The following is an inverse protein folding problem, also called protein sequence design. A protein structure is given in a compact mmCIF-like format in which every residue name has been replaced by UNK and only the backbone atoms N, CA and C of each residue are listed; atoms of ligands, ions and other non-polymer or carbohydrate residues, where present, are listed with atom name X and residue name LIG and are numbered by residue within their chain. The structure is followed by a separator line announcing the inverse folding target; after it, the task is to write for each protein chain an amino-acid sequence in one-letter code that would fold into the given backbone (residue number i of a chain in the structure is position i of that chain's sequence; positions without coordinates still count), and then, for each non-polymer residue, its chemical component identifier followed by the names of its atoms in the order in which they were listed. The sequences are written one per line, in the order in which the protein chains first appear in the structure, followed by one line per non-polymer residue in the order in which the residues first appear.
data_IF_203387706960
#
_entry.id   IF_203387706960
#
_cell.length_a   1.000
_cell.length_b   1.000
_cell.length_c   1.000
_cell.angle_alpha   90.00
_cell.angle_beta   90.00
_cell.angle_gamma   90.00
#
_symmetry.space_group_name_H-M   'P 1'
#
loop_
_entity.id
_entity.type
_entity.pdbx_description
1 polymer ?
#
# COMPACT_ATOMS: atom_id res chain seq x y z
N UNK A 1 42.22 -12.40 49.39
CA UNK A 1 40.80 -12.50 49.24
C UNK A 1 39.89 -11.36 49.01
N UNK A 2 39.56 -10.30 48.81
CA UNK A 2 38.85 -9.24 48.44
C UNK A 2 38.35 -8.71 47.11
N UNK A 3 39.25 -9.56 46.07
CA UNK A 3 39.65 -8.91 44.61
C UNK A 3 38.74 -9.97 44.00
N UNK A 4 38.69 -11.47 44.70
CA UNK A 4 38.47 -12.34 43.68
C UNK A 4 36.72 -12.63 43.62
N UNK A 5 35.83 -11.78 44.43
CA UNK A 5 34.45 -11.50 44.66
C UNK A 5 33.79 -10.73 43.69
N UNK A 6 35.04 -9.61 42.99
CA UNK A 6 33.96 -8.87 41.85
C UNK A 6 33.92 -9.80 40.49
N UNK A 7 34.71 -10.66 39.97
CA UNK A 7 34.69 -11.14 38.67
C UNK A 7 33.66 -12.04 38.92
N UNK A 8 33.08 -12.69 39.99
CA UNK A 8 31.93 -13.43 39.36
C UNK A 8 30.65 -13.26 39.43
N UNK A 9 30.34 -12.35 39.72
CA UNK A 9 29.23 -11.02 39.70
C UNK A 9 28.89 -10.44 38.55
N UNK A 10 29.77 -10.75 36.81
CA UNK A 10 29.78 -10.45 36.22
C UNK A 10 29.09 -11.41 34.95
N UNK A 11 29.13 -12.59 35.16
CA UNK A 11 28.84 -13.90 34.20
C UNK A 11 27.59 -14.21 34.76
N UNK A 12 26.92 -13.70 35.63
CA UNK A 12 25.54 -13.92 35.79
C UNK A 12 24.24 -12.65 35.23
N UNK A 13 24.88 -11.87 33.95
CA UNK A 13 24.00 -11.70 32.83
C UNK A 13 23.26 -12.65 31.99
N UNK A 14 22.45 -13.16 32.71
CA UNK A 14 21.59 -14.45 31.86
C UNK A 14 21.10 -13.51 31.26
N UNK A 15 21.10 -13.22 30.08
CA UNK A 15 20.37 -13.17 28.67
C UNK A 15 18.85 -13.79 29.00
N UNK A 16 18.34 -13.14 29.44
CA UNK A 16 17.04 -13.20 29.38
C UNK A 16 16.41 -13.31 27.98
N UNK A 17 16.96 -14.33 26.75
CA UNK A 17 16.34 -14.32 25.74
C UNK A 17 15.03 -14.47 26.14
N UNK A 18 13.94 -13.60 26.19
CA UNK A 18 12.51 -13.43 26.09
C UNK A 18 12.26 -14.91 24.93
N UNK A 19 12.28 -16.26 25.02
CA UNK A 19 11.77 -17.30 24.74
C UNK A 19 10.55 -16.72 24.79
N UNK A 20 9.40 -17.17 23.76
CA UNK A 20 8.25 -16.89 23.46
C UNK A 20 7.32 -18.04 24.57
N UNK A 21 7.13 -17.39 25.45
CA UNK A 21 7.30 -18.71 26.25
C UNK A 21 5.86 -19.51 26.62
N UNK A 22 5.55 -20.60 26.37
CA UNK A 22 4.70 -21.56 26.36
C UNK A 22 3.80 -21.08 27.82
N UNK A 23 3.59 -19.99 28.13
CA UNK A 23 2.58 -19.18 29.00
C UNK A 23 1.32 -19.02 28.06
N UNK A 24 0.67 -19.92 28.64
CA UNK A 24 -0.92 -19.84 27.53
C UNK A 24 -1.49 -18.33 27.49
N UNK A 25 -0.86 -16.96 27.72
CA UNK A 25 -0.93 -15.69 27.82
C UNK A 25 -0.27 -15.12 26.42
N UNK A 26 0.58 -15.41 25.90
CA UNK A 26 1.10 -14.83 24.62
C UNK A 26 0.85 -15.74 23.62
N UNK A 27 -0.45 -15.41 22.65
CA UNK A 27 -0.64 -16.11 21.09
C UNK A 27 0.51 -15.81 20.54
N UNK A 28 1.01 -16.68 19.29
CA UNK A 28 1.71 -16.43 18.52
C UNK A 28 1.26 -15.95 17.62
N UNK A 29 2.24 -14.68 17.00
CA UNK A 29 1.28 -13.96 16.22
C UNK A 29 2.42 -13.88 14.85
N UNK A 30 1.69 -14.12 13.91
CA UNK A 30 2.15 -14.20 12.31
C UNK A 30 2.17 -13.14 11.46
N UNK A 31 3.11 -12.86 10.73
CA UNK A 31 2.77 -11.79 10.04
C UNK A 31 3.71 -12.23 8.46
N UNK A 32 2.33 -12.04 7.89
CA UNK A 32 2.84 -12.82 6.31
C UNK A 32 2.62 -11.37 5.25
N UNK A 33 3.58 -11.15 4.59
CA UNK A 33 4.27 -10.04 3.83
C UNK A 33 4.02 -10.84 2.51
N UNK A 34 3.65 -9.54 1.39
CA UNK A 34 3.45 -10.15 0.06
C UNK A 34 3.76 -9.24 -1.06
N UNK A 35 4.91 -9.32 -1.41
CA UNK A 35 5.23 -7.93 -2.19
C UNK A 35 4.16 -7.66 -3.40
N UNK A 36 4.68 -6.64 -4.73
CA UNK A 36 3.86 -6.33 -5.76
C UNK A 36 4.24 -7.05 -7.01
N UNK A 37 4.01 -6.74 -7.76
CA UNK A 37 4.74 -7.02 -9.16
C UNK A 37 6.33 -6.50 -9.25
N UNK A 38 6.96 -6.89 -10.31
CA UNK A 38 8.46 -6.94 -10.39
C UNK A 38 9.13 -6.63 -9.08
N UNK A 39 8.93 -7.40 -7.81
CA UNK A 39 9.61 -6.99 -6.81
C UNK A 39 9.71 -8.62 -5.87
N UNK A 40 10.20 -8.73 -4.79
CA UNK A 40 10.85 -9.74 -4.09
C UNK A 40 10.36 -9.50 -2.49
N UNK A 41 10.98 -9.74 -1.44
CA UNK A 41 11.03 -9.84 -0.38
C UNK A 41 11.72 -8.35 0.65
N UNK A 42 12.71 -8.21 -0.66
CA UNK A 42 13.33 -6.88 -0.20
C UNK A 42 13.04 -6.03 0.00
N UNK A 43 11.24 -5.40 -0.96
CA UNK A 43 10.55 -4.47 -0.84
C UNK A 43 10.10 -4.19 0.73
N UNK A 44 9.79 -5.34 1.73
CA UNK A 44 9.82 -4.61 2.83
C UNK A 44 11.29 -4.03 3.68
N UNK A 45 12.00 -3.97 2.77
CA UNK A 45 13.52 -3.76 4.07
C UNK A 45 13.35 -4.41 5.31
N UNK A 46 13.59 -3.38 6.06
CA UNK A 46 14.32 -4.09 7.61
C UNK A 46 12.72 -4.30 8.63
N UNK A 47 11.83 -4.69 7.62
CA UNK A 47 10.07 -5.15 8.58
C UNK A 47 10.69 -6.04 9.56
N UNK A 48 10.66 -7.17 9.10
CA UNK A 48 11.72 -8.17 10.23
C UNK A 48 12.67 -7.59 11.04
N UNK A 49 13.51 -7.66 10.84
CA UNK A 49 14.19 -7.04 11.82
C UNK A 49 13.74 -5.61 12.96
N UNK A 50 13.21 -4.84 12.45
CA UNK A 50 12.03 -4.34 13.31
C UNK A 50 11.31 -4.70 14.24
N UNK A 51 10.67 -5.55 13.48
CA UNK A 51 10.27 -6.58 14.74
C UNK A 51 10.51 -7.07 15.48
N UNK A 52 11.53 -7.77 15.03
CA UNK A 52 12.33 -8.62 16.03
C UNK A 52 13.20 -7.45 17.20
N UNK A 53 13.22 -6.28 16.79
CA UNK A 53 14.41 -5.61 17.81
C UNK A 53 13.47 -4.75 18.65
N UNK A 54 12.49 -4.18 18.42
CA UNK A 54 11.57 -3.33 19.06
C UNK A 54 10.26 -3.87 19.90
N UNK A 55 9.84 -5.15 19.60
CA UNK A 55 8.94 -5.96 19.98
C UNK A 55 8.98 -7.19 20.29
N UNK A 56 10.52 -7.57 21.29
CA UNK A 56 10.52 -9.01 20.93
C UNK A 56 9.78 -9.93 22.04
N UNK A 57 9.05 -8.94 22.70
CA UNK A 57 8.42 -9.83 23.87
C UNK A 57 6.70 -9.93 23.07
N UNK A 58 6.92 -9.76 22.06
CA UNK A 58 4.93 -10.07 21.02
C UNK A 58 5.20 -11.33 20.20
N UNK A 59 6.43 -12.08 20.40
CA UNK A 59 6.17 -13.67 19.81
C UNK A 59 5.42 -12.83 18.50
N UNK A 60 5.96 -12.25 17.58
CA UNK A 60 6.13 -11.72 16.19
C UNK A 60 6.82 -12.68 15.40
N UNK A 61 6.22 -13.63 14.53
CA UNK A 61 7.28 -14.19 13.35
C UNK A 61 6.76 -13.21 11.85
N UNK A 62 8.02 -13.37 11.20
CA UNK A 62 7.76 -12.26 10.11
C UNK A 62 7.96 -13.47 8.75
N UNK A 63 6.82 -13.59 7.55
CA UNK A 63 6.64 -14.57 6.81
C UNK A 63 6.79 -13.91 5.31
N UNK A 64 7.64 -14.07 4.71
CA UNK A 64 7.95 -13.44 3.24
C UNK A 64 6.85 -13.85 2.11
N UNK A 65 5.97 -14.43 1.37
CA UNK A 65 5.71 -14.55 0.08
C UNK A 65 6.02 -14.44 -0.76
N UNK A 66 7.05 -15.00 -1.56
CA UNK A 66 7.69 -14.72 -3.13
C UNK A 66 6.70 -15.30 -3.80
N UNK A 67 6.45 -14.74 -5.32
CA UNK A 67 5.98 -15.42 -6.33
C UNK A 67 6.41 -15.09 -7.71
N UNK A 68 6.32 -15.84 -8.59
CA UNK A 68 7.12 -15.22 -9.66
C UNK A 68 6.53 -14.42 -10.72
N UNK A 69 6.49 -12.91 -10.50
CA UNK A 69 6.65 -11.96 -10.91
C UNK A 69 7.11 -11.58 -11.99
N UNK A 70 6.45 -11.19 -13.01
CA UNK A 70 7.40 -10.84 -14.10
C UNK A 70 6.94 -11.92 -15.59
N UNK A 71 6.25 -13.11 -14.78
CA UNK A 71 6.28 -13.68 -15.60
C UNK A 71 5.34 -14.25 -16.99
N UNK A 72 5.35 -13.85 -18.29
CA UNK A 72 4.32 -13.48 -19.28
C UNK A 72 3.43 -15.40 -18.68
N UNK A 73 3.88 -15.68 -18.64
CA UNK A 73 2.59 -17.62 -18.52
C UNK A 73 1.71 -17.34 -17.37
N UNK A 74 2.60 -16.79 -16.34
CA UNK A 74 1.29 -16.50 -15.07
C UNK A 74 0.53 -15.41 -14.97
N UNK A 75 -0.74 -15.92 -14.63
CA UNK A 75 -1.24 -14.65 -13.91
C UNK A 75 -2.10 -14.53 -12.58
N UNK A 76 -2.83 -13.48 -12.51
CA UNK A 76 -3.41 -13.64 -10.72
C UNK A 76 -3.85 -14.83 -10.57
N UNK A 77 -4.75 -15.71 -10.94
CA UNK A 77 -5.30 -16.68 -10.07
C UNK A 77 -4.14 -17.36 -10.18
N UNK A 78 -3.08 -18.05 -10.64
CA UNK A 78 -2.10 -18.41 -10.96
C UNK A 78 -1.11 -18.20 -9.15
N UNK A 79 -1.10 -16.73 -8.70
CA UNK A 79 -0.77 -16.38 -7.78
C UNK A 79 -1.29 -16.30 -6.30
N UNK A 80 -2.66 -16.39 -6.94
CA UNK A 80 -3.75 -16.74 -5.81
C UNK A 80 -3.80 -17.85 -5.16
N UNK A 81 -3.35 -19.02 -6.23
CA UNK A 81 -3.22 -20.65 -6.12
C UNK A 81 -1.71 -20.85 -5.05
N UNK A 82 -0.55 -20.21 -5.66
CA UNK A 82 0.54 -20.52 -5.07
C UNK A 82 0.65 -19.75 -3.85
N UNK A 83 -0.09 -19.03 -3.49
CA UNK A 83 -0.45 -18.17 -1.52
C UNK A 83 -1.34 -19.11 -1.02
N UNK A 84 -2.20 -19.81 -1.93
CA UNK A 84 -2.91 -20.29 -0.62
C UNK A 84 -1.89 -21.67 -0.49
N UNK A 85 -1.75 -22.20 -0.98
CA UNK A 85 -0.62 -23.44 -0.88
C UNK A 85 0.60 -23.25 0.00
N UNK A 86 1.21 -21.66 -0.26
CA UNK A 86 1.98 -20.81 0.89
C UNK A 86 1.39 -21.21 2.13
N UNK A 87 0.00 -20.67 2.31
CA UNK A 87 -0.46 -20.76 3.74
C UNK A 87 -0.99 -21.80 4.69
N UNK A 88 -1.37 -23.00 3.20
CA UNK A 88 -1.57 -24.10 4.15
C UNK A 88 -0.36 -24.56 4.68
N UNK A 89 0.78 -24.78 4.10
CA UNK A 89 2.03 -25.83 4.42
C UNK A 89 2.39 -25.40 5.33
N UNK A 90 2.34 -23.85 5.81
CA UNK A 90 2.98 -23.14 6.66
C UNK A 90 1.75 -23.23 8.27
N UNK A 91 1.00 -22.96 7.87
CA UNK A 91 -0.14 -22.99 8.89
C UNK A 91 -1.53 -23.85 9.14
N UNK A 92 -1.28 -24.59 8.41
CA UNK A 92 -2.85 -25.69 8.72
C UNK A 92 -2.56 -25.88 10.22
N UNK A 93 -1.49 -26.60 10.57
CA UNK A 93 -1.38 -26.99 11.45
C UNK A 93 -0.91 -25.97 12.63
N UNK A 94 -1.03 -24.96 12.62
CA UNK A 94 -0.73 -23.49 14.00
C UNK A 94 -2.16 -23.23 14.03
N UNK A 95 -2.17 -22.74 15.34
CA UNK A 95 -3.28 -21.68 16.02
C UNK A 95 -2.86 -20.17 15.87
N UNK A 96 -1.64 -19.62 15.49
CA UNK A 96 -1.49 -18.48 15.58
C UNK A 96 -2.32 -17.44 14.91
N UNK A 97 -2.57 -16.32 15.27
CA UNK A 97 -3.00 -15.20 14.74
C UNK A 97 -2.41 -14.64 13.09
N UNK A 98 -3.05 -14.53 12.37
CA UNK A 98 -2.31 -14.26 11.11
C UNK A 98 -2.58 -12.78 11.00
N UNK A 99 -1.89 -11.99 10.73
CA UNK A 99 -1.89 -10.58 9.76
C UNK A 99 -1.10 -10.80 8.71
N UNK A 100 -1.82 -10.06 7.49
CA UNK A 100 -1.34 -9.98 6.43
C UNK A 100 -1.00 -8.38 6.04
N UNK A 101 0.48 -8.30 5.22
CA UNK A 101 0.77 -6.96 4.95
C UNK A 101 1.28 -6.92 3.52
N UNK A 102 0.58 -6.33 2.76
CA UNK A 102 0.25 -6.43 0.83
C UNK A 102 0.57 -5.08 0.35
N UNK A 103 1.83 -5.06 -0.71
CA UNK A 103 1.81 -4.22 -1.59
C UNK A 103 1.37 -4.19 -3.00
N UNK A 104 0.80 -3.51 -3.39
CA UNK A 104 0.85 -3.42 -4.95
C UNK A 104 -0.26 -4.54 -5.49
N UNK A 105 0.26 -5.54 -5.96
CA UNK A 105 -0.79 -6.95 -7.14
C UNK A 105 -0.60 -7.75 -5.68
N UNK A 106 0.21 -7.69 -4.39
CA UNK A 106 -0.28 -8.70 -3.61
C UNK A 106 -0.99 -8.26 -2.57
N UNK A 107 -1.86 -7.01 -2.64
CA UNK A 107 -3.09 -6.72 -2.23
C UNK A 107 -4.39 -7.31 -2.57
N UNK A 108 -4.16 -7.36 -4.33
CA UNK A 108 -5.06 -8.00 -4.89
C UNK A 108 -4.97 -9.49 -5.00
N UNK A 109 -4.22 -10.16 -4.72
CA UNK A 109 -4.00 -11.46 -4.43
C UNK A 109 -4.50 -11.96 -3.19
N UNK A 110 -3.83 -10.85 -1.79
CA UNK A 110 -4.91 -10.85 -0.15
C UNK A 110 -6.32 -11.45 -0.75
N UNK A 111 -7.24 -10.07 -1.59
CA UNK A 111 -8.87 -9.96 -1.69
C UNK A 111 -9.17 -11.16 -2.21
N UNK A 112 -8.75 -11.47 -3.87
CA UNK A 112 -9.15 -12.52 -3.80
C UNK A 112 -8.98 -14.17 -3.31
N UNK A 113 -8.07 -14.63 -2.80
CA UNK A 113 -7.58 -15.13 -1.44
C UNK A 113 -8.71 -15.50 -0.34
N UNK A 114 -8.63 -14.37 -0.11
CA UNK A 114 -9.48 -14.12 1.65
C UNK A 114 -11.10 -14.87 0.63
N UNK A 115 -11.04 -14.33 -0.02
CA UNK A 115 -12.39 -14.66 -1.14
C UNK A 115 -12.93 -15.96 -1.08
N UNK A 116 -12.10 -17.08 -1.73
CA UNK A 116 -11.85 -18.12 -1.92
C UNK A 116 -12.11 -19.00 -0.72
N UNK A 117 -11.15 -18.73 0.26
CA UNK A 117 -10.89 -18.92 1.68
C UNK A 117 -12.67 -18.95 2.04
N UNK A 118 -13.38 -17.71 2.56
CA UNK A 118 -14.81 -17.37 2.83
C UNK A 118 -15.75 -18.33 2.12
N UNK A 119 -15.47 -18.54 1.40
CA UNK A 119 -16.18 -19.19 -0.32
C UNK A 119 -16.40 -20.42 0.13
N UNK A 120 -15.08 -21.40 1.18
CA UNK A 120 -14.62 -22.61 0.72
C UNK A 120 -15.02 -22.87 2.50
N UNK A 121 -15.68 -21.82 3.04
CA UNK A 121 -15.44 -22.03 4.94
C UNK A 121 -14.25 -22.72 5.24
N UNK A 122 -12.92 -22.28 4.72
CA UNK A 122 -11.59 -22.68 5.04
C UNK A 122 -11.35 -22.04 6.67
N UNK A 123 -11.13 -22.61 8.14
CA UNK A 123 -11.09 -22.64 9.29
C UNK A 123 -9.69 -21.13 9.16
N UNK A 124 -8.49 -21.36 8.18
CA UNK A 124 -7.67 -20.59 8.19
C UNK A 124 -8.65 -18.97 7.66
N UNK A 125 -9.63 -18.49 7.12
CA UNK A 125 -9.83 -17.15 7.23
C UNK A 125 -10.17 -16.73 8.52
N UNK A 126 -10.57 -17.49 9.37
CA UNK A 126 -11.52 -16.86 10.97
C UNK A 126 -9.46 -16.05 11.75
N UNK A 127 -8.33 -17.16 11.32
CA UNK A 127 -7.22 -16.35 12.00
C UNK A 127 -6.78 -15.13 11.18
N UNK A 128 -6.97 -15.12 10.03
CA UNK A 128 -6.83 -13.86 9.36
C UNK A 128 -7.27 -12.52 10.21
N UNK A 129 -6.81 -11.78 11.21
CA UNK A 129 -7.28 -11.05 11.58
C UNK A 129 -6.93 -9.33 11.17
N UNK A 130 -5.69 -8.74 10.61
CA UNK A 130 -5.22 -7.89 10.68
C UNK A 130 -4.99 -7.90 8.82
N UNK A 131 -5.45 -6.91 7.79
CA UNK A 131 -5.12 -7.06 6.54
C UNK A 131 -4.88 -5.72 6.67
N UNK A 132 -3.70 -5.43 6.21
CA UNK A 132 -3.10 -3.70 5.62
C UNK A 132 -2.75 -4.09 3.92
N UNK A 133 -2.79 -3.36 3.62
CA UNK A 133 -2.81 -3.17 1.71
C UNK A 133 -2.22 -1.69 1.60
N UNK A 134 -0.74 -2.01 0.88
CA UNK A 134 -0.50 -0.39 0.02
C UNK A 134 -0.04 -0.37 -1.29
N UNK A 135 -0.82 0.54 -1.67
CA UNK A 135 -0.82 1.07 -3.43
C UNK A 135 -1.65 -0.14 -3.79
N UNK A 136 -2.20 -0.94 -3.23
CA UNK A 136 -3.03 -1.55 -4.29
C UNK A 136 -4.04 -1.51 -5.20
N UNK A 137 -3.67 -1.79 -6.39
CA UNK A 137 -4.70 -1.47 -7.82
C UNK A 137 -6.66 -1.80 -7.70
N UNK A 138 -7.02 -1.53 -6.62
CA UNK A 138 -8.35 -2.59 -6.71
C UNK A 138 -9.16 -1.76 -7.74
N UNK A 139 -9.26 -0.51 -8.44
CA UNK A 139 -10.08 -0.13 -9.35
C UNK A 139 -8.73 -0.18 -10.59
N UNK A 140 -7.43 -0.65 -10.84
CA UNK A 140 -6.82 -0.79 -11.85
C UNK A 140 -5.34 0.27 -11.99
N UNK A 141 -4.80 0.32 -12.11
CA UNK A 141 -3.29 0.56 -12.74
C UNK A 141 -3.04 1.39 -13.80
N UNK A 142 -2.87 3.21 -13.92
CA UNK A 142 -2.30 3.43 -15.13
C UNK A 142 -1.31 2.86 -16.04
N UNK A 143 -0.17 2.35 -15.34
CA UNK A 143 1.58 1.51 -15.60
C UNK A 143 0.15 0.54 -16.28
N UNK A 144 -0.95 -0.52 -15.61
CA UNK A 144 -0.86 -1.79 -16.05
C UNK A 144 -1.83 -1.66 -17.63
N UNK A 145 -2.42 -0.46 -17.78
CA UNK A 145 -2.99 0.59 -19.15
C UNK A 145 -1.47 0.27 -20.21
N UNK A 146 -0.91 1.23 -19.75
CA UNK A 146 0.39 1.61 -20.26
C UNK A 146 1.65 0.50 -20.74
N UNK A 147 1.64 -0.24 -20.16
CA UNK A 147 2.66 -1.38 -20.12
C UNK A 147 1.89 -2.41 -21.00
N UNK A 148 0.26 -3.02 -21.15
CA UNK A 148 -0.38 -3.76 -22.05
C UNK A 148 -0.27 -2.81 -22.81
N UNK A 149 -0.44 -1.66 -23.28
CA UNK A 149 -0.63 -1.14 -24.82
C UNK A 149 0.90 -0.94 -25.65
N UNK A 150 2.15 -0.73 -24.22
CA UNK A 150 3.10 -0.73 -25.43
C UNK A 150 3.68 -1.93 -25.91
N UNK A 151 3.43 -3.22 -25.40
CA UNK A 151 4.40 -3.66 -24.94
C UNK A 151 4.93 -4.23 -23.69
N UNK A 152 5.30 -5.15 -23.54
CA UNK A 152 6.72 -5.43 -23.09
C UNK A 152 7.64 -4.97 -23.07
N UNK A 153 7.80 -3.87 -24.13
CA UNK A 153 9.16 -3.50 -25.03
C UNK A 153 9.73 -2.31 -24.02
N UNK A 154 8.54 -1.51 -23.28
CA UNK A 154 9.37 -0.82 -22.49
C UNK A 154 8.99 -0.99 -20.98
N UNK A 155 9.44 -2.00 -20.44
CA UNK A 155 8.90 -2.89 -19.53
C UNK A 155 9.48 -4.14 -19.33
N UNK A 156 9.98 -4.55 -20.04
CA UNK A 156 10.52 -5.93 -20.21
C UNK A 156 10.27 -7.17 -18.19
N UNK A 157 10.27 -6.31 -17.53
CA UNK A 157 10.11 -6.56 -16.19
C UNK A 157 8.57 -7.55 -16.00
N UNK A 158 7.41 -6.48 -16.41
CA UNK A 158 6.34 -6.50 -16.48
C UNK A 158 5.63 -7.82 -17.16
N UNK A 159 5.11 -8.96 -16.79
CA UNK A 159 4.07 -9.79 -17.15
C UNK A 159 3.12 -9.30 -17.44
N UNK A 160 2.93 -9.62 -19.09
CA UNK A 160 1.74 -9.25 -20.21
C UNK A 160 0.48 -9.53 -18.73
N UNK A 161 0.18 -10.84 -19.11
CA UNK A 161 -0.64 -11.52 -18.78
C UNK A 161 -1.19 -11.10 -16.89
N UNK A 162 0.02 -11.14 -16.07
CA UNK A 162 -0.37 -10.04 -14.49
C UNK A 162 -0.80 -8.61 -14.52
N UNK A 163 -0.52 -7.59 -16.18
CA UNK A 163 -0.95 -6.49 -16.10
C UNK A 163 -2.70 -6.44 -16.34
N UNK A 164 -2.69 -7.58 -17.16
CA UNK A 164 -4.08 -7.62 -17.48
C UNK A 164 -5.05 -7.19 -16.90
N UNK A 165 -5.31 -7.74 -15.43
CA UNK A 165 -5.82 -8.54 -14.53
C UNK A 165 -6.16 -6.83 -13.85
N UNK A 166 -4.67 -5.73 -13.70
CA UNK A 166 -4.57 -4.42 -13.21
C UNK A 166 -4.84 -3.56 -14.35
N UNK A 167 -5.25 -3.46 -15.55
CA UNK A 167 -5.56 -2.54 -16.52
C UNK A 167 -6.95 -1.91 -15.59
N UNK A 168 -7.23 -0.78 -15.83
CA UNK A 168 -8.64 -0.25 -15.65
C UNK A 168 -9.45 -0.49 -16.54
N UNK A 169 -10.61 -0.34 -15.97
CA UNK A 169 -11.48 -1.44 -16.54
C UNK A 169 -11.65 -2.85 -17.42
N UNK A 170 -10.50 -3.83 -16.56
CA UNK A 170 -10.34 -4.84 -16.95
C UNK A 170 -11.57 -5.69 -16.12
N UNK A 171 -12.23 -6.72 -16.58
CA UNK A 171 -12.85 -8.01 -15.92
C UNK A 171 -12.71 -8.03 -14.63
N UNK A 172 -11.12 -7.59 -13.54
CA UNK A 172 -10.93 -8.37 -12.26
C UNK A 172 -11.13 -7.09 -11.59
N UNK A 173 -11.10 -5.99 -12.52
CA UNK A 173 -11.34 -4.44 -11.87
C UNK A 173 -13.03 -4.22 -11.42
N UNK A 174 -13.83 -4.91 -12.52
CA UNK A 174 -14.98 -4.61 -12.37
C UNK A 174 -16.16 -6.03 -11.25
N UNK A 175 -14.51 -7.01 -11.30
CA UNK A 175 -15.35 -8.36 -10.47
C UNK A 175 -14.93 -7.23 -8.79
N UNK A 176 -13.83 -6.46 -8.49
CA UNK A 176 -13.16 -6.18 -7.30
C UNK A 176 -14.08 -5.49 -7.25
N UNK A 177 -14.56 -4.16 -8.26
CA UNK A 177 -15.70 -3.19 -7.47
C UNK A 177 -16.96 -3.83 -7.20
N UNK A 178 -18.06 -4.80 -7.89
CA UNK A 178 -18.45 -5.90 -7.56
C UNK A 178 -18.90 -6.09 -6.15
N UNK A 179 -17.94 -6.72 -5.75
CA UNK A 179 -17.29 -7.34 -4.90
C UNK A 179 -17.36 -6.48 -3.73
N UNK A 180 -16.66 -5.45 -3.74
CA UNK A 180 -16.73 -4.52 -2.71
C UNK A 180 -18.23 -3.97 -1.92
N UNK A 181 -19.21 -3.41 -3.08
CA UNK A 181 -20.73 -3.61 -3.29
C UNK A 181 -21.54 -4.63 -2.27
N UNK A 182 -21.00 -5.95 -2.28
CA UNK A 182 -21.41 -7.38 -1.87
C UNK A 182 -21.65 -7.57 -0.32
N UNK A 183 -22.89 -7.92 0.13
CA UNK A 183 -22.82 -8.44 1.76
C UNK A 183 -21.96 -9.40 1.90
N UNK A 184 -21.57 -10.33 0.86
CA UNK A 184 -20.55 -11.11 1.12
C UNK A 184 -19.09 -10.46 1.68
N UNK A 185 -18.66 -9.37 0.88
CA UNK A 185 -17.56 -9.02 1.17
C UNK A 185 -17.60 -8.20 2.28
N UNK A 186 -19.01 -7.63 2.65
CA UNK A 186 -19.10 -6.66 4.13
C UNK A 186 -19.03 -8.20 4.90
N UNK A 187 -19.75 -9.10 5.58
CA UNK A 187 -19.51 -10.36 5.80
C UNK A 187 -18.09 -10.86 5.96
N UNK A 188 -17.48 -11.10 5.05
CA UNK A 188 -16.27 -10.97 5.22
C UNK A 188 -14.92 -10.40 5.85
N UNK A 189 -15.08 -9.40 5.56
CA UNK A 189 -14.17 -8.14 6.24
C UNK A 189 -14.70 -7.77 7.80
N UNK A 190 -15.85 -7.65 8.12
CA UNK A 190 -16.88 -7.47 9.46
C UNK A 190 -15.72 -7.43 10.92
N UNK A 191 -15.05 -9.02 10.64
CA UNK A 191 -14.71 -9.32 12.05
C UNK A 191 -13.24 -9.36 11.93
N UNK A 192 -12.39 -7.81 10.70
CA UNK A 192 -10.99 -8.11 10.47
C UNK A 192 -10.94 -6.34 10.62
N UNK A 193 -9.83 -6.00 10.77
CA UNK A 193 -9.38 -4.89 11.22
C UNK A 193 -8.36 -4.61 9.61
N UNK A 194 -9.11 -4.18 8.44
CA UNK A 194 -8.85 -4.13 7.29
C UNK A 194 -8.19 -2.44 7.21
N UNK A 195 -7.07 -2.68 6.77
CA UNK A 195 -6.22 -0.84 6.94
C UNK A 195 -5.37 -0.99 5.44
N UNK A 196 -6.35 -0.19 4.75
CA UNK A 196 -5.81 0.79 3.20
C UNK A 196 -4.83 1.69 3.20
N UNK A 197 -3.64 1.42 2.54
CA UNK A 197 -2.44 2.81 2.59
C UNK A 197 -2.35 3.29 1.43
N UNK A 198 -2.63 4.22 0.80
CA UNK A 198 -2.39 5.47 -0.59
C UNK A 198 -1.13 6.10 -0.11
N UNK A 199 -0.85 6.39 -1.43
CA UNK A 199 0.39 7.39 -1.18
C UNK A 199 0.30 8.38 -2.47
N UNK A 200 -0.13 9.59 -2.24
CA UNK A 200 -0.16 10.19 -2.78
C UNK A 200 1.23 10.69 -3.73
N UNK A 201 1.31 10.98 -4.80
CA UNK A 201 3.08 10.72 -5.64
C UNK A 201 3.17 12.55 -6.00
N UNK A 202 4.72 12.41 -4.96
CA UNK A 202 5.29 14.04 -5.34
C UNK A 202 6.04 13.48 -7.04
N UNK A 203 5.97 14.84 -7.51
CA UNK A 203 6.61 14.25 -8.91
C UNK A 203 7.84 14.43 -8.97
N UNK A 204 8.30 14.00 -9.61
CA UNK A 204 9.90 13.68 -10.47
C UNK A 204 9.80 13.54 -11.62
N UNK A 205 10.88 14.30 -12.10
CA UNK A 205 10.80 14.35 -13.77
C UNK A 205 11.53 12.87 -14.62
N UNK A 206 11.63 12.08 -13.64
CA UNK A 206 11.46 10.38 -13.80
C UNK A 206 10.82 9.56 -13.32
N UNK A 207 10.41 9.43 -12.18
CA UNK A 207 9.05 8.84 -11.52
C UNK A 207 7.90 8.74 -12.33
N UNK A 208 7.60 8.84 -13.04
CA UNK A 208 6.66 8.79 -13.93
C UNK A 208 5.14 8.07 -13.12
N UNK A 209 5.93 6.90 -13.04
CA UNK A 209 5.17 5.97 -12.14
C UNK A 209 5.95 4.93 -10.94
N UNK A 210 6.85 5.85 -10.10
CA UNK A 210 7.56 5.14 -8.89
C UNK A 210 6.43 4.07 -8.28
N UNK A 211 6.63 3.10 -7.92
CA UNK A 211 5.83 1.93 -7.50
C UNK A 211 4.28 1.88 -6.64
N UNK A 212 4.15 3.17 -6.04
CA UNK A 212 3.05 3.36 -5.62
C UNK A 212 2.17 4.27 -6.56
N UNK A 213 2.70 4.06 -7.65
CA UNK A 213 1.24 5.02 -9.05
C UNK A 213 -0.18 4.50 -9.08
N UNK A 214 -0.45 3.83 -8.71
CA UNK A 214 -1.97 3.39 -7.94
C UNK A 214 -2.69 4.57 -7.46
N UNK A 215 -3.38 5.59 -8.08
CA UNK A 215 -4.14 6.65 -7.53
C UNK A 215 -4.74 6.27 -6.34
N UNK A 216 -4.64 7.46 -5.30
CA UNK A 216 -5.27 7.16 -3.99
C UNK A 216 -6.56 6.37 -4.34
N UNK A 217 -7.33 6.94 -5.15
CA UNK A 217 -8.53 6.47 -5.48
C UNK A 217 -8.75 4.71 -6.02
N UNK A 218 -8.19 4.57 -6.45
CA UNK A 218 -7.59 3.39 -7.05
C UNK A 218 -7.20 2.03 -5.96
N UNK A 219 -6.68 2.45 -4.88
CA UNK A 219 -6.52 2.17 -3.84
C UNK A 219 -7.52 2.10 -2.67
N UNK A 220 -8.36 2.91 -2.67
CA UNK A 220 -9.49 3.10 -1.29
C UNK A 220 -10.35 1.92 -1.93
N UNK A 221 -10.64 0.99 -0.98
CA UNK A 221 -12.15 0.11 -1.22
C UNK A 221 -13.25 0.91 -0.92
N UNK A 222 -13.19 2.13 -0.32
CA UNK A 222 -14.74 2.97 0.28
C UNK A 222 -14.99 3.45 -0.38
N UNK A 223 -14.67 3.79 -1.94
CA UNK A 223 -15.24 4.74 -2.78
C UNK A 223 -16.44 4.25 -3.21
N UNK A 224 -16.18 2.98 -3.44
CA UNK A 224 -18.15 2.28 -4.38
C UNK A 224 -18.50 1.81 -3.35
N UNK A 225 -19.20 1.82 -1.83
CA UNK A 225 -19.33 1.88 -1.26
C UNK A 225 -20.10 3.12 -0.07
N UNK A 226 -21.11 2.80 0.14
CA UNK A 226 -21.60 3.78 1.69
C UNK A 226 -21.38 3.64 2.76
N UNK A 227 -21.17 2.40 3.35
CA UNK A 227 -20.24 2.00 4.30
C UNK A 227 -18.83 1.70 4.17
N UNK A 228 -18.06 2.58 5.20
CA UNK A 228 -16.61 2.09 5.44
C UNK A 228 -16.16 0.97 5.75
N UNK A 229 -15.78 -0.12 4.30
CA UNK A 229 -14.94 -1.37 4.92
C UNK A 229 -13.53 -1.46 5.39
N UNK A 230 -12.93 -0.40 5.12
CA UNK A 230 -11.56 -0.25 6.01
C UNK A 230 -10.85 0.92 6.63
N UNK A 231 -10.43 1.32 7.12
CA UNK A 231 -9.36 2.09 7.84
C UNK A 231 -8.88 2.26 6.72
N UNK A 232 -8.56 3.89 6.01
CA UNK A 232 -8.12 3.91 4.70
C UNK A 232 -7.24 4.76 5.58
N UNK A 233 -5.85 5.13 5.31
CA UNK A 233 -4.84 6.40 5.17
C UNK A 233 -4.13 6.38 3.58
N UNK A 234 -4.14 8.25 3.92
CA UNK A 234 -3.00 8.14 2.95
C UNK A 234 -1.47 8.91 3.17
N UNK A 235 -0.73 8.64 3.06
CA UNK A 235 0.74 9.53 3.22
C UNK A 235 1.28 9.67 2.04
N UNK A 236 2.04 10.84 2.61
CA UNK A 236 3.44 10.99 1.27
C UNK A 236 3.97 10.49 0.90
N UNK A 237 4.01 10.55 -0.48
CA UNK A 237 4.84 9.31 -1.58
C UNK A 237 6.44 9.44 -0.91
N UNK A 238 6.95 10.30 -0.64
CA UNK A 238 8.29 10.54 0.00
C UNK A 238 8.79 8.68 0.74
N UNK A 239 8.07 8.30 1.42
CA UNK A 239 8.31 6.62 2.45
C UNK A 239 8.14 6.45 1.44
N UNK A 240 8.10 5.74 -0.05
CA UNK A 240 7.33 4.95 -0.77
C UNK A 240 7.71 4.99 -2.32
N UNK A 241 8.97 5.06 -2.05
CA UNK A 241 9.72 5.16 -3.41
C UNK A 241 10.35 3.64 -3.93
N UNK A 242 10.02 3.51 -5.10
CA UNK A 242 11.38 1.97 -5.31
C UNK A 242 12.31 2.81 -6.89
N UNK A 243 13.09 2.15 -6.82
CA UNK A 243 14.22 2.42 -7.49
C UNK A 243 14.40 1.24 -9.17
N UNK A 244 14.28 1.92 -10.78
CA UNK A 244 14.53 0.94 -11.67
C UNK A 244 15.94 0.68 -11.46
N UNK A 245 15.96 -0.60 -12.20
CA UNK A 245 17.28 -1.62 -12.83
C UNK A 245 18.83 -0.64 -12.23
N UNK A 246 19.51 -1.04 -11.70
CA UNK A 246 20.58 -0.87 -11.13
C UNK A 246 20.95 0.04 -10.23
N UNK A 247 19.59 0.47 -9.80
CA UNK A 247 19.91 1.14 -7.92
C UNK A 247 19.02 0.58 -6.91
N UNK A 248 19.45 1.17 -5.56
CA UNK A 248 19.48 0.15 -4.62
C UNK A 248 17.94 0.09 -4.53
N UNK A 249 17.18 -0.91 -3.73
CA UNK A 249 15.54 -0.99 -3.73
C UNK A 249 15.54 -0.52 -2.50
N UNK A 250 14.62 0.91 -2.85
CA UNK A 250 14.09 1.57 -1.87
C UNK A 250 13.06 0.58 -0.81
N UNK A 251 13.04 0.80 0.31
CA UNK A 251 12.60 -0.42 1.22
C UNK A 251 11.22 0.11 1.92
N UNK A 252 10.02 -0.72 1.87
CA UNK A 252 9.11 0.57 2.87
C UNK A 252 9.40 0.62 4.50
N UNK A 253 10.13 -0.38 5.18
CA UNK A 253 10.80 0.00 5.87
C UNK A 253 12.26 0.53 5.65
N UNK A 254 13.29 1.70 6.12
CA UNK A 254 14.28 2.22 5.70
C UNK A 254 15.18 1.68 6.92
N UNK A 255 16.80 1.42 6.80
CA UNK A 255 17.48 1.11 7.59
C UNK A 255 17.72 2.34 8.62
N UNK A 256 17.24 3.49 8.37
CA UNK A 256 17.36 4.88 9.17
C UNK A 256 15.80 4.20 10.08
N UNK A 257 14.71 3.95 9.75
CA UNK A 257 13.76 3.19 10.62
C UNK A 257 14.45 2.73 12.03
N UNK A 258 15.26 1.39 11.61
CA UNK A 258 15.39 0.37 12.38
C UNK A 258 16.50 1.23 13.21
N UNK A 259 17.59 2.42 13.25
CA UNK A 259 17.80 3.36 14.12
C UNK A 259 17.24 3.84 14.82
N UNK A 260 16.30 4.47 14.15
CA UNK A 260 15.51 5.45 14.95
C UNK A 260 14.23 5.38 14.86
N UNK A 261 13.60 4.65 15.18
CA UNK A 261 11.78 4.75 14.85
C UNK A 261 10.79 6.09 14.69
N UNK A 262 11.35 6.93 15.41
CA UNK A 262 11.05 8.55 15.37
C UNK A 262 10.86 8.90 13.69
N UNK A 263 12.19 8.82 12.85
CA UNK A 263 12.45 9.12 11.93
C UNK A 263 11.23 8.36 10.75
N UNK A 264 10.45 7.82 11.23
CA UNK A 264 9.53 7.03 10.34
C UNK A 264 8.12 7.56 11.25
N UNK A 265 7.86 8.24 11.59
CA UNK A 265 6.67 9.11 11.62
C UNK A 265 5.80 9.43 10.31
N UNK A 266 4.30 8.96 10.58
CA UNK A 266 3.11 9.02 9.21
C UNK A 266 3.48 8.05 8.21
N UNK A 267 4.27 6.85 8.54
CA UNK A 267 5.17 6.32 7.54
C UNK A 267 3.86 4.83 7.57
N UNK A 268 4.16 3.70 6.40
CA UNK A 268 3.61 2.79 6.52
C UNK A 268 3.88 2.02 8.07
N UNK A 269 4.57 1.62 8.56
CA UNK A 269 5.28 1.62 9.81
C UNK A 269 4.49 2.02 10.93
N UNK A 270 4.72 3.29 10.94
CA UNK A 270 3.54 3.85 11.77
C UNK A 270 2.45 3.43 11.89
N UNK A 271 1.74 3.40 10.72
CA UNK A 271 0.31 3.16 10.84
C UNK A 271 0.61 1.65 11.13
N UNK A 272 1.17 0.61 10.72
CA UNK A 272 1.42 -0.96 11.15
C UNK A 272 1.31 -1.02 12.80
N UNK A 273 2.05 -0.32 13.47
CA UNK A 273 2.32 0.27 14.75
C UNK A 273 0.81 0.33 15.15
N UNK A 274 0.66 1.29 15.11
CA UNK A 274 -1.04 2.12 15.39
C UNK A 274 -1.78 1.39 15.31
N UNK A 275 -2.15 0.43 13.96
CA UNK A 275 -3.45 -0.45 14.22
C UNK A 275 -3.12 -2.18 14.19
N UNK A 276 -1.83 -2.77 14.13
CA UNK A 276 -1.62 -3.64 14.39
C UNK A 276 -0.31 -4.26 15.57
N UNK A 277 0.08 -3.69 16.37
CA UNK A 277 0.60 -3.71 17.58
C UNK A 277 0.28 -3.25 19.17
N UNK A 278 0.52 -3.85 19.98
CA UNK A 278 0.09 -3.41 21.39
C UNK A 278 0.80 -2.23 21.39
N UNK A 279 1.90 -2.07 21.50
CA UNK A 279 2.52 -0.97 21.87
C UNK A 279 3.25 -0.13 20.47
N UNK A 280 3.09 1.25 20.35
CA UNK A 280 3.32 1.82 19.26
C UNK A 280 4.80 2.83 19.73
N UNK A 281 5.65 2.86 18.52
CA UNK A 281 7.13 3.35 18.96
C UNK A 281 7.01 4.22 17.99
N UNK A 282 6.07 4.16 17.07
CA UNK A 282 6.20 5.51 15.84
C UNK A 282 4.96 6.16 15.99
N UNK A 283 5.05 7.07 16.02
CA UNK A 283 3.93 7.93 16.21
C UNK A 283 3.10 8.04 14.55
N UNK A 284 2.09 8.43 15.11
CA UNK A 284 1.13 9.51 13.83
C UNK A 284 0.95 10.54 13.78
N UNK A 285 1.49 11.51 13.65
CA UNK A 285 1.28 12.80 14.24
C UNK A 285 -0.10 13.23 13.09
N UNK A 286 0.24 12.98 11.98
CA UNK A 286 -1.01 13.09 10.85
C UNK A 286 -1.21 11.89 9.61
N UNK A 287 -2.23 11.53 10.46
CA UNK A 287 -2.74 10.21 9.09
C UNK A 287 -3.89 11.26 8.99
N UNK A 288 -4.13 12.48 8.44
CA UNK A 288 -5.21 13.06 7.80
C UNK A 288 -5.66 12.35 6.35
N UNK A 289 -6.96 11.99 5.83
CA UNK A 289 -7.11 12.17 4.93
C UNK A 289 -6.86 12.79 3.87
N UNK A 290 -5.87 12.84 3.14
CA UNK A 290 -4.83 13.88 2.68
C UNK A 290 -6.03 13.92 1.56
N UNK A 291 -6.70 15.38 1.89
CA UNK A 291 -7.31 15.97 0.50
C UNK A 291 -6.51 16.31 -0.50
N UNK A 292 -5.67 15.86 -0.63
CA UNK A 292 -4.92 15.74 -2.13
C UNK A 292 -5.37 15.22 -3.48
N UNK A 293 -5.67 16.20 -4.12
CA UNK A 293 -5.51 15.71 -5.64
C UNK A 293 -4.70 15.70 -6.50
N UNK A 294 -4.08 14.93 -7.30
CA UNK A 294 -3.49 15.36 -8.30
C UNK A 294 -4.10 15.69 -10.13
N UNK A 295 -3.86 16.58 -11.10
CA UNK A 295 -4.06 16.19 -12.23
C UNK A 295 -3.19 16.68 -13.11
N UNK A 296 -3.32 15.64 -14.02
CA UNK A 296 -1.89 15.69 -14.87
C UNK A 296 -2.90 16.83 -16.40
N UNK A 297 -2.81 17.57 -16.91
CA UNK A 297 -2.91 18.21 -17.90
C UNK A 297 -1.86 18.22 -19.30
N UNK A 298 -2.71 17.22 -20.01
CA UNK A 298 -1.18 17.67 -21.89
C UNK A 298 -2.19 18.34 -22.55
N UNK A 299 -1.71 19.81 -23.42
CA UNK A 299 -1.95 20.40 -23.77
C UNK A 299 -1.35 20.70 -24.99
N UNK A 300 -1.78 20.49 -26.28
CA UNK A 300 -0.97 21.18 -27.50
C UNK A 300 -0.79 22.70 -27.80
N UNK A 301 -1.85 23.25 -27.00
CA UNK A 301 -1.73 24.77 -27.49
C UNK A 301 -0.58 25.70 -26.39
N UNK A 302 -0.36 26.84 -27.24
CA UNK A 302 0.72 27.47 -26.57
C UNK A 302 -0.08 28.79 -25.71
N UNK A 303 -0.18 28.77 -24.98
CA UNK A 303 -0.31 30.11 -24.07
C UNK A 303 -0.39 30.35 -22.41
N UNK A 304 -0.36 31.03 -21.83
CA UNK A 304 -1.00 30.59 -20.28
C UNK A 304 -2.02 30.12 -19.99
N UNK A 305 -1.78 28.76 -19.01
CA UNK A 305 -2.82 28.27 -18.49
C UNK A 305 -3.63 28.65 -17.14
N UNK A 306 -4.53 28.93 -17.20
CA UNK A 306 -4.87 29.86 -15.83
C UNK A 306 -5.87 28.39 -15.50
N UNK A 307 -5.57 28.28 -13.80
CA UNK A 307 -6.47 27.26 -13.03
C UNK A 307 -6.97 27.95 -11.82
N UNK A 308 -8.46 27.66 -11.48
CA UNK A 308 -8.86 27.96 -10.42
C UNK A 308 -10.56 26.91 -10.14
N UNK A 309 -10.73 27.10 -9.04
CA UNK A 309 -11.41 26.13 -7.87
C UNK A 309 -12.79 27.07 -8.44
N UNK A 310 -14.12 25.90 -8.78
CA UNK A 310 -15.34 26.35 -8.29
C UNK A 310 -16.05 25.55 -7.15
N UNK A 311 -16.66 26.18 -6.43
CA UNK A 311 -17.54 25.15 -5.40
C UNK A 311 -16.80 24.54 -3.94
N UNK A 312 -15.44 25.56 -3.79
CA UNK A 312 -14.81 24.58 -2.58
C UNK A 312 -14.52 26.05 -1.68
N UNK A 313 -15.67 25.72 -0.63
CA UNK A 313 -15.81 26.44 0.78
C UNK A 313 -14.36 27.17 1.62
N UNK A 314 -13.40 26.37 1.71
CA UNK A 314 -12.01 26.80 2.13
C UNK A 314 -11.08 26.66 1.04
N UNK A 315 -10.37 28.05 1.06
CA UNK A 315 -9.45 27.82 -0.31
C UNK A 315 -8.53 26.53 -0.48
N UNK A 316 -8.10 26.38 -1.70
CA UNK A 316 -7.38 25.37 -2.23
C UNK A 316 -6.12 26.06 -2.06
N UNK A 317 -5.03 25.53 -1.66
CA UNK A 317 -3.45 25.22 -1.88
C UNK A 317 -3.06 25.00 -3.47
N UNK A 318 -2.13 25.32 -3.98
CA UNK A 318 -2.04 24.22 -5.36
C UNK A 318 -0.58 24.28 -5.78
N UNK A 319 0.29 23.49 -6.03
CA UNK A 319 2.02 23.29 -6.02
C UNK A 319 1.52 23.07 -7.78
N UNK A 320 2.28 23.80 -8.93
CA UNK A 320 2.07 23.70 -10.15
C UNK A 320 3.58 23.55 -10.52
N UNK A 321 3.58 22.00 -11.48
CA UNK A 321 4.83 21.25 -11.70
C UNK A 321 5.07 21.39 -13.48
N UNK A 322 5.51 22.35 -14.31
CA UNK A 322 5.24 21.89 -15.35
C UNK A 322 6.58 20.65 -15.40
N UNK A 323 6.49 19.46 -16.32
CA UNK A 323 6.96 18.19 -16.04
C UNK A 323 7.48 18.46 -17.20
N UNK A 324 6.94 18.18 -18.90
CA UNK A 324 8.02 18.48 -19.96
C UNK A 324 7.04 18.65 -21.10
N UNK A 325 7.01 19.29 -22.49
CA UNK A 325 6.29 19.43 -23.56
C UNK A 325 5.12 20.49 -23.08
N UNK A 326 4.05 19.39 -23.28
CA UNK A 326 2.61 19.98 -23.44
C UNK A 326 2.18 19.37 -22.22
N UNK A 327 3.00 18.67 -21.23
CA UNK A 327 2.09 17.89 -19.72
C UNK A 327 2.71 18.79 -18.82
N UNK A 328 1.16 19.07 -18.20
CA UNK A 328 1.55 19.63 -16.47
C UNK A 328 1.09 19.05 -15.33
N UNK A 329 1.42 19.07 -14.20
CA UNK A 329 0.91 18.26 -12.99
C UNK A 329 0.63 19.81 -12.04
N UNK A 330 -0.72 19.03 -11.67
CA UNK A 330 -1.30 20.71 -10.55
C UNK A 330 -1.34 19.11 -9.24
N UNK A 331 -0.53 19.44 -8.25
CA UNK A 331 -1.19 19.26 -6.96
C UNK A 331 -1.95 20.16 -5.95
N UNK A 332 -3.23 19.65 -5.50
CA UNK A 332 -3.36 21.22 -4.58
C UNK A 332 -4.04 19.50 -3.35
N UNK A 333 -4.68 20.65 -2.71
CA UNK A 333 -4.99 20.34 -1.14
C UNK A 333 -6.53 20.71 -1.22
N UNK A 334 -7.87 19.80 -1.05
CA UNK A 334 -9.56 19.98 -0.90
C UNK A 334 -8.95 21.05 1.10
N UNK A 335 -9.64 21.73 1.31
CA UNK A 335 -9.71 22.10 2.98
C UNK A 335 -10.22 21.31 3.97
N UNK A 336 -9.90 20.64 4.90
CA UNK A 336 -10.72 20.03 6.11
C UNK A 336 -12.31 19.94 5.57
N UNK A 337 -12.71 18.50 5.38
CA UNK A 337 -14.33 18.56 5.21
C UNK A 337 -14.82 18.61 3.74
N UNK A 338 -14.03 19.30 2.92
CA UNK A 338 -14.13 19.18 1.53
C UNK A 338 -13.55 17.65 0.65
N UNK A 339 -14.46 16.78 0.25
CA UNK A 339 -13.86 15.59 -0.54
C UNK A 339 -13.88 15.56 -2.07
N UNK A 340 -14.80 16.53 -2.48
CA UNK A 340 -14.74 16.93 -4.06
C UNK A 340 -14.77 18.49 -4.31
N UNK A 341 -14.44 18.22 -5.54
CA UNK A 341 -14.35 20.15 -5.99
C UNK A 341 -14.17 19.81 -7.92
N UNK A 342 -14.62 21.44 -7.69
CA UNK A 342 -14.09 21.34 -9.81
C UNK A 342 -12.81 22.36 -10.06
N UNK A 343 -11.65 21.86 -10.71
CA UNK A 343 -10.80 22.70 -10.88
C UNK A 343 -11.49 22.94 -12.41
N UNK A 344 -11.34 24.78 -12.34
CA UNK A 344 -11.58 25.33 -14.24
C UNK A 344 -10.16 25.25 -14.72
N UNK A 345 -10.08 24.65 -15.73
CA UNK A 345 -9.11 25.05 -17.09
C UNK A 345 -9.20 25.98 -17.96
N UNK A 346 -9.00 27.31 -18.06
CA UNK A 346 -8.71 28.08 -18.67
C UNK A 346 -7.37 28.22 -19.91
N UNK A 347 -7.30 27.87 -20.83
CA UNK A 347 -6.30 28.28 -21.48
C UNK A 347 -6.75 28.96 -23.29
N UNK A 348 -6.39 30.13 -23.39
CA UNK A 348 -6.81 30.74 -24.21
C UNK A 348 -8.72 30.95 -24.52
N UNK A 349 -9.23 30.94 -25.69
CA UNK A 349 -10.90 30.45 -25.48
C UNK A 349 -11.13 29.51 -24.59
N UNK A 350 -10.11 28.20 -24.52
CA UNK A 350 -10.94 26.95 -24.26
C UNK A 350 -11.09 26.72 -22.48
N UNK A 351 -11.97 26.60 -22.29
CA UNK A 351 -12.05 25.90 -20.64
C UNK A 351 -12.67 25.05 -20.50
N UNK A 352 -12.08 24.56 -19.23
CA UNK A 352 -12.58 22.56 -18.82
C UNK A 352 -12.73 22.71 -17.65
N UNK A 353 -13.56 21.96 -17.14
CA UNK A 353 -14.13 21.81 -15.74
C UNK A 353 -13.75 20.02 -15.57
N UNK A 354 -12.56 20.26 -14.63
CA UNK A 354 -12.45 18.68 -13.89
C UNK A 354 -12.48 18.46 -12.46
N UNK A 355 -13.83 17.49 -12.37
CA UNK A 355 -14.14 17.20 -11.58
C UNK A 355 -12.71 16.29 -10.27
N UNK A 356 -12.81 17.14 -9.57
CA UNK A 356 -11.52 16.44 -8.35
C UNK A 356 -12.17 15.67 -7.41
N UNK A 357 -11.39 14.97 -6.67
CA UNK A 357 -12.05 14.64 -5.31
C UNK A 357 -10.89 14.56 -4.77
N UNK A 358 -10.92 14.27 -3.16
CA UNK A 358 -9.74 13.91 -2.62
C UNK A 358 -9.26 12.63 -2.42
N UNK A 359 -8.14 12.53 -2.81
CA UNK A 359 -7.35 10.80 -3.20
C UNK A 359 -7.25 10.62 -4.86
N UNK A 360 -8.02 11.77 -5.92
CA UNK A 360 -7.95 11.18 -7.25
C UNK A 360 -7.04 11.87 -8.02
N UNK A 361 -6.64 10.70 -8.67
CA UNK A 361 -5.74 11.91 -9.91
C UNK A 361 -6.36 11.92 -10.99
N UNK A 362 -7.17 12.91 -11.86
CA UNK A 362 -7.43 13.64 -12.72
C UNK A 362 -6.70 13.61 -13.88
N UNK A 363 -6.94 12.90 -15.07
CA UNK A 363 -6.29 13.29 -16.19
C UNK A 363 -6.93 13.89 -17.35
N UNK A 364 -6.14 15.46 -17.86
CA UNK A 364 -7.32 16.00 -18.73
C UNK A 364 -6.32 16.45 -19.97
N UNK A 365 -6.87 15.33 -21.67
CA UNK A 365 -6.22 15.57 -22.50
C UNK A 365 -7.27 16.96 -23.27
N UNK A 366 -6.18 17.38 -23.80
CA UNK A 366 -6.28 18.76 -24.85
C UNK A 366 -6.49 18.53 -26.12
#
# INVERSE_FOLDING_TARGET
MRLLVLSLLFLLSFNTSATCGTSDSHEIHDVVFIHGIASNKGAFGYWAEYLNKYHPNECIKSHFFEYDTGNNKLNLDDFIQSFDSFIHDRFEKSHSKISIVAHSQGGLITLFWLRNMFQAQDPIHHRVKNIMTMATPYFGAIIANLGYSLGTFILPILGKKELKNMKIGSKKVVETMEYFKSYQFFEMITDKNYVTISATLAPSLFDIEGDFAVAPSSSNPNLVGEDKVSTHYNIDGVHLRFRLFGTPATTLVSKKCLISPSRCENSSLAIFEKEFLSNQKVKINYAKDINTFAVYLRTKERGPIWVHSKNIQRGMRFSFIHIRDDLYFYKGHLSDGDTSGELVITQGPKTSIIKISSGQTSYLTH
#
